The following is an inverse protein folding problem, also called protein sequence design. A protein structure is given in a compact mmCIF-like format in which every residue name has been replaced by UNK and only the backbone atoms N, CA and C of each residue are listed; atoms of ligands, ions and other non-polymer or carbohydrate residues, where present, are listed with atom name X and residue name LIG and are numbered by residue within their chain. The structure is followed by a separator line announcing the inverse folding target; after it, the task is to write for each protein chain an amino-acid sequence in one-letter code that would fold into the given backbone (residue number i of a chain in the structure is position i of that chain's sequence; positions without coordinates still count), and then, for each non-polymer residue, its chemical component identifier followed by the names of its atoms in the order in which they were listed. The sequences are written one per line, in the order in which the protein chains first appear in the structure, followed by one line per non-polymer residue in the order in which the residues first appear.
data_IF_500388093186
#
_entry.id   IF_500388093186
#
_cell.length_a   1.000
_cell.length_b   1.000
_cell.length_c   1.000
_cell.angle_alpha   90.00
_cell.angle_beta   90.00
_cell.angle_gamma   90.00
#
_symmetry.space_group_name_H-M   'P 1'
#
loop_
_entity.id
_entity.type
_entity.pdbx_description
1 polymer ?
#
# COMPACT_ATOMS: atom_id res chain seq x y z
N UNK A 1 -3.12 15.13 30.30
CA UNK A 1 -3.11 16.04 28.71
C UNK A 1 -3.82 15.40 27.75
N UNK A 2 -4.88 16.21 26.80
CA UNK A 2 -5.23 15.83 25.84
C UNK A 2 -4.70 15.85 25.06
N UNK A 3 -3.91 14.62 24.38
CA UNK A 3 -3.14 14.19 23.06
C UNK A 3 -4.43 14.04 22.37
N UNK A 4 -4.57 14.77 20.89
CA UNK A 4 -5.36 14.37 19.76
C UNK A 4 -4.75 14.55 18.54
N UNK A 5 -4.82 13.39 17.58
CA UNK A 5 -3.99 13.83 16.19
C UNK A 5 -4.73 14.83 15.04
N UNK A 6 -4.28 15.39 14.85
CA UNK A 6 -5.15 16.57 13.47
C UNK A 6 -5.50 16.04 12.18
N UNK A 7 -5.99 16.43 11.74
CA UNK A 7 -5.97 16.25 10.14
C UNK A 7 -5.22 16.94 9.35
N UNK A 8 -4.86 18.52 9.64
CA UNK A 8 -3.83 18.81 9.38
C UNK A 8 -2.38 18.55 9.00
N UNK A 9 -1.94 17.98 9.81
CA UNK A 9 -0.45 17.53 9.96
C UNK A 9 -1.16 15.84 10.00
N UNK A 10 0.29 15.17 8.93
CA UNK A 10 0.77 13.87 8.18
C UNK A 10 0.31 13.02 9.47
N UNK A 11 -1.00 11.68 9.30
CA UNK A 11 -1.05 11.13 10.55
C UNK A 11 0.49 10.05 10.46
N UNK A 12 1.65 9.73 9.54
CA UNK A 12 2.76 9.56 9.76
C UNK A 12 3.55 9.52 10.83
N UNK A 13 3.98 11.16 10.72
CA UNK A 13 4.41 12.44 10.79
C UNK A 13 4.03 12.17 12.60
N UNK A 14 3.10 12.31 12.72
CA UNK A 14 1.71 12.06 14.35
C UNK A 14 2.37 11.04 15.32
N UNK A 15 2.16 9.95 14.46
CA UNK A 15 2.39 8.27 15.24
C UNK A 15 3.83 8.60 15.24
N UNK A 16 4.46 8.80 14.23
CA UNK A 16 6.20 8.74 14.64
C UNK A 16 6.35 9.78 16.34
N UNK A 17 5.82 11.06 16.31
CA UNK A 17 6.05 11.40 17.38
C UNK A 17 5.47 10.78 18.98
N UNK A 18 4.65 10.01 18.64
CA UNK A 18 4.01 8.92 19.82
C UNK A 18 5.15 7.80 20.19
N UNK A 19 5.58 7.29 19.18
CA UNK A 19 6.68 6.51 19.28
C UNK A 19 7.88 6.84 19.90
N UNK A 20 8.38 8.19 19.53
CA UNK A 20 9.33 8.82 20.16
C UNK A 20 9.57 8.48 22.17
N UNK A 21 7.93 9.08 21.87
CA UNK A 21 7.18 9.05 23.73
C UNK A 21 7.27 7.89 24.31
N UNK A 22 7.03 6.57 23.65
CA UNK A 22 6.94 5.61 23.89
C UNK A 22 8.41 4.94 24.11
N UNK A 23 9.10 5.14 23.74
CA UNK A 23 10.69 4.92 23.42
C UNK A 23 11.83 5.74 24.11
N UNK A 24 10.89 6.85 24.39
CA UNK A 24 11.91 7.41 25.85
C UNK A 24 11.23 6.94 27.17
N UNK A 25 9.48 6.76 27.05
CA UNK A 25 9.43 5.56 28.62
C UNK A 25 9.89 4.38 28.54
N UNK A 26 10.26 3.53 27.55
CA UNK A 26 11.02 2.94 27.63
C UNK A 26 12.29 2.85 28.68
N UNK A 27 12.90 3.79 27.86
CA UNK A 27 14.50 4.44 28.23
C UNK A 27 14.52 4.60 29.92
N UNK A 28 13.10 4.68 30.19
CA UNK A 28 13.28 5.50 31.39
C UNK A 28 12.91 4.46 33.02
N UNK A 29 12.88 3.20 32.00
CA UNK A 29 12.81 1.51 32.80
C UNK A 29 11.09 1.55 32.37
N UNK A 30 10.16 1.85 32.03
CA UNK A 30 9.08 1.39 32.09
C UNK A 30 8.84 0.69 31.17
N UNK A 31 8.08 -0.57 31.17
CA UNK A 31 7.51 -1.26 30.47
C UNK A 31 6.17 -0.80 29.76
N UNK A 32 6.43 -0.90 28.34
CA UNK A 32 4.88 -0.52 27.38
C UNK A 32 4.64 -1.80 27.03
N UNK A 33 3.74 -2.08 27.32
CA UNK A 33 3.17 -3.57 26.27
C UNK A 33 2.07 -3.17 25.23
N UNK A 34 2.81 -3.80 24.01
CA UNK A 34 2.48 -3.70 22.39
C UNK A 34 0.62 -3.35 22.33
N UNK A 35 0.25 -4.11 22.47
CA UNK A 35 -1.26 -4.15 22.65
C UNK A 35 -2.00 -2.43 23.40
N UNK A 36 -1.41 -2.13 24.52
CA UNK A 36 -1.93 -0.82 24.72
C UNK A 36 -1.20 0.30 23.92
N UNK A 37 -0.17 0.34 23.44
CA UNK A 37 0.69 0.97 22.44
C UNK A 37 -0.54 0.87 21.10
N UNK A 38 -0.49 -0.28 20.23
CA UNK A 38 -1.50 0.16 19.44
C UNK A 38 -2.62 0.48 19.45
N UNK A 39 -3.63 0.33 20.58
CA UNK A 39 -4.91 0.73 21.16
C UNK A 39 -4.45 2.13 21.71
N UNK A 40 -3.63 2.76 21.78
CA UNK A 40 -3.37 4.12 22.12
C UNK A 40 -3.15 5.15 20.76
N UNK A 41 -2.36 4.60 19.84
CA UNK A 41 -2.64 5.17 18.36
C UNK A 41 -3.90 5.04 17.92
N UNK A 42 -4.48 4.02 18.04
CA UNK A 42 -5.65 3.85 16.61
C UNK A 42 -6.89 5.06 17.73
N UNK A 43 -7.16 5.00 19.15
CA UNK A 43 -7.85 5.60 19.60
C UNK A 43 -7.77 7.33 19.61
N UNK A 44 -6.25 7.43 19.12
CA UNK A 44 -5.64 8.83 19.08
C UNK A 44 -5.74 9.45 17.10
N UNK A 45 -5.95 8.40 16.46
CA UNK A 45 -6.40 8.80 15.08
C UNK A 45 -7.63 10.11 14.55
N UNK A 46 -7.31 10.72 13.79
CA UNK A 46 -8.26 12.09 13.55
C UNK A 46 -9.51 11.29 13.31
N UNK A 47 -10.99 12.40 13.53
CA UNK A 47 -12.01 11.12 13.43
C UNK A 47 -12.05 11.05 11.48
N UNK A 48 -11.71 11.42 11.36
CA UNK A 48 -11.88 10.92 9.26
C UNK A 48 -11.25 9.90 9.01
N UNK A 49 -10.22 9.05 9.82
CA UNK A 49 -10.23 7.87 9.83
C UNK A 49 -10.70 6.42 10.45
N UNK A 50 -11.84 6.98 10.97
CA UNK A 50 -12.79 6.33 11.96
C UNK A 50 -13.50 4.55 11.01
N UNK A 51 -13.54 5.11 9.60
CA UNK A 51 -14.10 4.15 8.87
C UNK A 51 -12.84 3.35 8.88
N UNK A 52 -11.43 3.49 8.76
CA UNK A 52 -10.28 2.23 8.58
C UNK A 52 -10.05 2.10 10.19
N UNK A 53 -10.26 2.39 11.09
CA UNK A 53 -10.32 1.83 12.40
C UNK A 53 -11.21 0.94 13.03
N UNK A 54 -12.35 0.96 12.42
CA UNK A 54 -13.39 -0.14 11.92
C UNK A 54 -12.76 -1.26 11.38
N UNK A 55 -12.36 -0.84 9.98
CA UNK A 55 -12.00 -1.98 9.14
C UNK A 55 -10.61 -2.70 10.00
N UNK A 56 -9.90 -2.08 11.05
CA UNK A 56 -8.69 -2.82 11.79
C UNK A 56 -9.82 -3.51 12.57
N UNK A 57 -10.93 -3.10 13.62
CA UNK A 57 -11.31 -3.94 14.84
C UNK A 57 -11.98 -5.02 13.82
N UNK A 58 -12.58 -5.16 12.66
CA UNK A 58 -12.94 -6.31 12.45
C UNK A 58 -11.87 -7.41 11.14
N UNK A 59 -10.72 -7.15 11.73
CA UNK A 59 -9.72 -8.09 11.64
C UNK A 59 -9.73 -9.11 12.46
N UNK A 60 -9.49 -10.65 12.24
CA UNK A 60 -9.51 -11.35 13.27
C UNK A 60 -8.09 -11.65 13.56
N UNK A 61 -7.00 -11.01 13.01
CA UNK A 61 -5.53 -11.33 13.70
C UNK A 61 -5.46 -10.22 14.43
N UNK A 62 -3.95 -10.41 15.74
CA UNK A 62 -3.75 -9.41 16.79
C UNK A 62 -2.92 -8.34 15.88
N UNK A 63 -2.72 -7.08 15.78
CA UNK A 63 -2.03 -6.43 14.61
C UNK A 63 -1.08 -5.91 15.83
N UNK A 64 0.21 -5.97 15.40
CA UNK A 64 1.49 -5.80 15.43
C UNK A 64 1.55 -3.98 15.27
N UNK A 65 2.89 -3.54 16.23
CA UNK A 65 2.80 -2.16 16.05
C UNK A 65 3.32 -1.99 14.93
N UNK A 66 4.53 -2.56 14.56
CA UNK A 66 5.69 -2.31 12.71
C UNK A 66 4.08 -2.24 12.02
N UNK A 67 3.09 -3.13 12.31
CA UNK A 67 2.26 -3.60 11.18
C UNK A 67 0.46 -2.50 11.06
N UNK A 68 0.62 -2.48 11.92
CA UNK A 68 -0.11 -0.97 12.08
C UNK A 68 0.42 -0.14 11.48
N UNK A 69 1.87 0.75 11.76
CA UNK A 69 2.30 2.01 11.34
C UNK A 69 2.52 1.45 9.97
N UNK A 70 2.86 0.57 9.45
CA UNK A 70 2.87 0.23 7.89
C UNK A 70 1.60 0.31 7.31
N UNK A 71 0.33 -0.15 7.58
CA UNK A 71 -1.05 -0.01 6.98
C UNK A 71 -1.53 1.09 7.31
N UNK A 72 -0.81 2.17 8.29
CA UNK A 72 -1.64 3.64 8.82
C UNK A 72 -0.79 4.36 7.43
N UNK A 73 0.28 4.02 7.25
CA UNK A 73 1.30 4.67 5.92
C UNK A 73 0.67 4.71 4.58
N UNK A 74 0.12 3.35 4.35
CA UNK A 74 -0.52 2.99 2.85
C UNK A 74 -1.49 3.79 2.96
N UNK A 75 -2.57 3.80 4.09
CA UNK A 75 -4.12 3.93 4.10
C UNK A 75 -3.78 5.76 3.64
N UNK A 76 -2.81 6.38 4.18
CA UNK A 76 -2.33 7.83 4.44
C UNK A 76 -2.29 7.88 2.76
N UNK A 77 -1.32 7.63 2.27
CA UNK A 77 -1.04 7.45 0.96
C UNK A 77 -2.30 7.42 0.24
N UNK A 78 -2.79 6.63 -0.22
CA UNK A 78 -4.44 5.95 -0.28
C UNK A 78 -5.19 7.16 -0.80
N UNK A 79 -5.27 7.82 0.77
CA UNK A 79 -6.11 8.80 0.77
C UNK A 79 -5.84 10.26 0.10
N UNK A 80 -4.19 10.26 0.33
CA UNK A 80 -3.56 11.81 -0.81
C UNK A 80 -4.07 11.17 -2.36
N UNK A 81 -3.72 10.01 -2.82
CA UNK A 81 -4.32 10.28 -3.94
C UNK A 81 -5.43 10.24 -4.36
N UNK A 82 -6.27 10.16 -3.38
CA UNK A 82 -8.34 10.09 -4.08
C UNK A 82 -8.30 11.69 -3.88
N UNK A 83 -7.37 12.51 -3.06
CA UNK A 83 -7.39 13.87 -3.08
C UNK A 83 -6.99 14.65 -4.27
N UNK A 84 -5.94 14.50 -5.20
CA UNK A 84 -5.86 14.87 -6.60
C UNK A 84 -7.17 14.02 -7.08
N UNK A 85 -7.29 15.82 -8.08
CA UNK A 85 -8.52 15.23 -9.09
C UNK A 85 -8.41 14.69 -10.16
N UNK A 86 -8.91 13.15 -10.10
CA UNK A 86 -8.85 11.91 -10.99
C UNK A 86 -8.59 13.20 -12.86
N UNK A 87 -7.80 13.16 -12.84
CA UNK A 87 -8.05 13.40 -14.23
C UNK A 87 -8.55 13.03 -15.29
N UNK A 88 -10.17 12.71 -14.81
CA UNK A 88 -10.91 12.42 -15.63
C UNK A 88 -11.19 12.70 -17.07
N UNK A 89 -10.28 12.26 -18.01
CA UNK A 89 -9.98 12.96 -19.38
C UNK A 89 -9.14 11.62 -19.54
N UNK A 90 -9.53 10.43 -19.82
CA UNK A 90 -9.67 9.01 -20.52
C UNK A 90 -10.24 7.81 -20.55
N UNK A 91 -10.63 7.34 -21.36
CA UNK A 91 -11.23 5.75 -21.51
C UNK A 91 -10.38 5.17 -20.84
N UNK A 92 -10.66 4.04 -19.12
CA UNK A 92 -10.03 3.72 -17.90
C UNK A 92 -8.95 3.01 -18.74
N UNK A 93 -7.44 3.13 -19.14
CA UNK A 93 -6.12 3.05 -19.19
C UNK A 93 -6.12 1.96 -18.17
N UNK A 94 -5.92 0.35 -17.86
CA UNK A 94 -5.37 0.23 -16.62
C UNK A 94 -4.42 -0.94 -16.79
N UNK A 95 -3.31 -0.61 -16.06
CA UNK A 95 -2.07 -1.52 -16.01
C UNK A 95 -2.65 -2.17 -15.12
N UNK A 96 -2.29 -3.63 -15.39
CA UNK A 96 -1.86 -4.33 -13.95
C UNK A 96 -0.61 -5.57 -13.86
N UNK A 97 0.05 -5.46 -12.62
CA UNK A 97 0.75 -6.17 -12.54
C UNK A 97 1.07 -7.20 -11.65
N UNK A 98 1.50 -8.15 -12.01
CA UNK A 98 1.22 -9.47 -11.36
C UNK A 98 3.12 -10.14 -11.03
N UNK A 99 3.28 -10.46 -9.61
CA UNK A 99 4.41 -10.96 -9.51
C UNK A 99 4.04 -12.14 -9.52
N UNK A 100 5.74 -13.08 -9.65
CA UNK A 100 5.81 -14.83 -9.24
C UNK A 100 7.51 -14.86 -9.40
N UNK A 101 7.74 -15.47 -8.00
CA UNK A 101 9.07 -15.28 -7.87
C UNK A 101 9.64 -14.16 -8.27
N UNK A 102 11.10 -14.72 -9.04
CA UNK A 102 11.57 -13.75 -10.04
C UNK A 102 10.94 -12.87 -11.34
N UNK A 103 10.00 -13.37 -11.39
CA UNK A 103 9.23 -13.16 -12.88
C UNK A 103 8.52 -11.52 -12.53
N UNK A 104 8.08 -10.41 -13.45
CA UNK A 104 6.91 -9.86 -13.20
C UNK A 104 6.14 -9.89 -14.76
N UNK A 105 4.51 -10.07 -14.51
CA UNK A 105 3.93 -10.26 -15.52
C UNK A 105 3.35 -8.69 -15.73
N UNK A 106 2.95 -8.09 -16.69
CA UNK A 106 2.74 -6.65 -16.83
C UNK A 106 1.55 -6.69 -18.11
N UNK A 107 0.42 -6.37 -17.87
CA UNK A 107 -0.71 -6.68 -19.35
C UNK A 107 -1.65 -5.44 -18.59
N UNK A 108 -2.31 -4.93 -19.64
CA UNK A 108 -3.37 -3.63 -19.38
C UNK A 108 -3.91 -3.51 -21.09
N UNK A 109 -4.93 -2.19 -20.88
CA UNK A 109 -5.55 -2.23 -22.34
C UNK A 109 -4.95 -0.78 -23.20
N UNK A 110 -3.98 -0.09 -21.91
CA UNK A 110 -3.36 0.69 -23.43
C UNK A 110 -1.24 0.36 -23.24
N UNK A 111 -0.95 0.25 -24.30
CA UNK A 111 0.09 -0.22 -24.73
C UNK A 111 1.43 0.84 -24.68
N UNK A 112 1.23 2.55 -24.19
CA UNK A 112 1.71 2.98 -24.16
C UNK A 112 2.37 3.20 -22.29
N UNK A 113 1.19 3.05 -21.51
CA UNK A 113 1.06 2.80 -20.44
C UNK A 113 1.77 1.74 -19.78
N UNK A 114 1.98 0.09 -20.63
CA UNK A 114 2.61 -0.54 -20.27
C UNK A 114 4.11 -0.27 -20.67
N UNK A 115 4.62 0.56 -21.69
CA UNK A 115 5.39 0.61 -21.93
C UNK A 115 6.55 1.67 -20.59
N UNK A 116 5.30 2.46 -20.26
CA UNK A 116 6.05 3.93 -19.13
C UNK A 116 6.14 2.83 -17.88
N UNK A 117 4.92 1.79 -17.49
CA UNK A 117 5.05 0.76 -16.44
C UNK A 117 6.51 0.20 -16.43
N UNK A 118 6.48 -0.80 -17.73
CA UNK A 118 7.83 -1.12 -18.02
C UNK A 118 9.37 -0.19 -17.97
N UNK A 119 9.32 0.69 -18.04
CA UNK A 119 10.36 2.33 -18.29
C UNK A 119 10.98 2.29 -16.73
N UNK A 120 9.67 2.63 -15.77
CA UNK A 120 9.73 3.27 -14.84
C UNK A 120 10.17 2.11 -13.86
N UNK A 121 9.62 0.92 -13.78
CA UNK A 121 10.49 -0.48 -13.15
C UNK A 121 12.07 -0.88 -13.66
N UNK A 122 12.42 -0.87 -15.00
CA UNK A 122 13.51 -0.75 -15.42
C UNK A 122 14.94 0.47 -14.66
N UNK A 123 14.51 1.38 -14.67
CA UNK A 123 14.90 2.61 -14.18
C UNK A 123 15.60 2.61 -12.46
N UNK A 124 14.32 2.04 -11.78
CA UNK A 124 14.07 1.66 -10.61
C UNK A 124 15.01 0.26 -10.14
N UNK A 125 14.49 -0.78 -10.67
CA UNK A 125 15.30 -2.32 -10.51
C UNK A 125 16.21 -2.81 -11.32
N UNK A 126 17.21 -3.45 -11.12
CA UNK A 126 18.18 -4.37 -11.61
C UNK A 126 17.01 -5.33 -12.56
N UNK A 127 16.30 -4.70 -13.29
CA UNK A 127 15.20 -5.99 -14.16
C UNK A 127 15.49 -5.78 -15.62
N UNK A 128 15.11 -6.72 -16.14
CA UNK A 128 15.74 -7.37 -17.98
C UNK A 128 13.79 -7.49 -18.27
N UNK A 129 13.61 -6.84 -19.31
CA UNK A 129 12.59 -7.43 -20.29
C UNK A 129 12.80 -8.72 -20.94
N UNK A 130 11.95 -9.45 -20.50
CA UNK A 130 12.04 -11.10 -21.26
C UNK A 130 11.27 -11.02 -22.51
N UNK A 131 10.37 -10.08 -22.77
CA UNK A 131 9.59 -10.06 -24.04
C UNK A 131 8.20 -10.57 -23.51
N UNK A 132 7.54 -10.46 -24.37
CA UNK A 132 5.69 -10.73 -24.70
C UNK A 132 5.70 -12.30 -23.88
N UNK A 133 5.13 -12.24 -22.96
CA UNK A 133 4.70 -13.94 -22.51
C UNK A 133 3.70 -14.78 -22.75
N UNK A 134 4.85 -15.99 -23.53
CA UNK A 134 4.42 -17.08 -24.27
C UNK A 134 3.99 -18.00 -23.33
N UNK A 135 4.07 -18.56 -22.47
CA UNK A 135 3.93 -19.35 -20.94
C UNK A 135 4.02 -18.74 -19.91
N UNK A 136 2.85 -19.15 -19.04
CA UNK A 136 3.24 -18.40 -17.44
C UNK A 136 2.56 -19.87 -16.67
N UNK A 137 3.82 -20.16 -16.08
CA UNK A 137 3.23 -21.28 -15.25
C UNK A 137 3.05 -22.75 -15.64
N UNK A 138 4.09 -23.08 -16.97
CA UNK A 138 3.63 -23.67 -17.88
C UNK A 138 2.40 -24.03 -19.00
N UNK A 139 1.64 -22.55 -18.21
CA UNK A 139 0.66 -22.79 -19.50
C UNK A 139 0.59 -21.95 -20.40
N UNK A 140 0.64 -22.30 -21.71
CA UNK A 140 0.76 -21.69 -22.63
C UNK A 140 0.20 -20.32 -23.32
N UNK A 141 0.25 -19.24 -23.25
CA UNK A 141 -0.71 -18.06 -23.87
C UNK A 141 -0.82 -17.81 -25.88
N UNK A 142 -2.03 -18.01 -26.05
CA UNK A 142 -2.58 -17.79 -27.52
C UNK A 142 -3.38 -16.70 -26.94
N UNK A 143 -2.95 -15.67 -27.58
CA UNK A 143 -3.82 -14.51 -28.27
C UNK A 143 -4.38 -13.99 -29.46
N UNK A 144 -5.22 -13.66 -29.72
CA UNK A 144 -6.01 -13.79 -30.81
C UNK A 144 -6.93 -12.50 -30.74
N UNK A 145 -7.51 -12.16 -31.72
CA UNK A 145 -8.26 -10.85 -32.38
C UNK A 145 -9.88 -11.46 -30.89
N UNK A 146 -10.07 -12.15 -30.30
CA UNK A 146 -11.22 -12.63 -29.33
C UNK A 146 -10.88 -12.56 -28.50
N UNK A 147 -9.63 -12.53 -28.04
CA UNK A 147 -9.25 -12.57 -26.45
C UNK A 147 -7.77 -13.18 -26.54
N UNK A 148 -7.34 -13.72 -25.01
CA UNK A 148 -6.38 -14.74 -24.69
C UNK A 148 -7.08 -15.99 -24.38
N UNK A 149 -6.51 -16.74 -24.45
CA UNK A 149 -6.60 -18.54 -24.11
C UNK A 149 -5.12 -18.97 -23.87
N UNK A 150 -5.71 -19.59 -22.83
CA UNK A 150 -4.50 -20.37 -22.18
C UNK A 150 -4.86 -21.95 -22.24
N UNK A 151 -3.43 -22.29 -22.31
CA UNK A 151 -3.62 -24.09 -22.98
C UNK A 151 -2.58 -24.85 -21.86
#
# INVERSE_FOLDING_TARGET
MDLKMTNDIPVSVQVRELQLIANDICAAGMILVENFHVGAIVAKLPPTWKEYCNKLKHKKEELALDQLIQHLHIEEETRNREKEPAKENSSGSCVLICLYVDDMLIFGTDIDRINEAKNFLTSNFSMKDLGEADVILGIKIIRSQHGIVLT
#
